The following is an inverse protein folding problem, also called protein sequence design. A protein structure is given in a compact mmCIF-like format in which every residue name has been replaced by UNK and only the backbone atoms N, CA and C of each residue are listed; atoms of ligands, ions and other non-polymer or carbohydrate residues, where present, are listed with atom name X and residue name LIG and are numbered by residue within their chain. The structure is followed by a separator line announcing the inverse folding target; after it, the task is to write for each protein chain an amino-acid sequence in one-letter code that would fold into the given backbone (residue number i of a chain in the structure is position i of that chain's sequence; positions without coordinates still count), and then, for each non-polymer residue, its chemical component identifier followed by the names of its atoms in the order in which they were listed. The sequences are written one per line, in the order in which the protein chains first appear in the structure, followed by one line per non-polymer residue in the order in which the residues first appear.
data_IF_716279388868
#
_entry.id   IF_716279388868
#
_cell.length_a   1.000
_cell.length_b   1.000
_cell.length_c   1.000
_cell.angle_alpha   90.00
_cell.angle_beta   90.00
_cell.angle_gamma   90.00
#
_symmetry.space_group_name_H-M   'P 1'
#
loop_
_entity.id
_entity.type
_entity.pdbx_description
1 polymer ?
#
# COMPACT_ATOMS: atom_id res chain seq x y z
N UNK A 1 -8.39 55.88 -55.19
CA UNK A 1 -7.81 55.28 -53.99
C UNK A 1 -6.87 54.44 -53.83
N UNK A 2 -5.63 54.78 -53.32
CA UNK A 2 -4.60 54.26 -53.41
C UNK A 2 -4.76 52.88 -52.43
N UNK A 3 -3.85 51.68 -53.08
CA UNK A 3 -3.62 50.44 -52.15
C UNK A 3 -3.31 50.35 -50.49
N UNK A 4 -2.72 51.42 -50.30
CA UNK A 4 -2.37 51.71 -48.29
C UNK A 4 -3.68 51.99 -47.94
N UNK A 5 -4.75 52.49 -48.28
CA UNK A 5 -5.95 52.32 -47.29
C UNK A 5 -6.74 51.45 -47.26
N UNK A 6 -6.45 49.96 -47.53
CA UNK A 6 -6.54 48.55 -47.33
C UNK A 6 -5.98 47.81 -45.99
N UNK A 7 -4.86 48.28 -46.16
CA UNK A 7 -4.11 47.42 -44.68
C UNK A 7 -4.63 47.89 -43.50
N UNK A 8 -5.09 49.14 -43.22
CA UNK A 8 -5.35 49.30 -41.66
C UNK A 8 -6.59 49.16 -41.24
N UNK A 9 -7.50 48.03 -41.84
CA UNK A 9 -8.64 47.32 -41.35
C UNK A 9 -8.94 46.08 -41.56
N UNK A 10 -7.63 45.59 -41.60
CA UNK A 10 -7.56 43.76 -41.29
C UNK A 10 -6.55 43.87 -40.22
N UNK A 11 -5.94 44.63 -39.61
CA UNK A 11 -5.24 44.24 -38.78
C UNK A 11 -5.38 44.25 -36.88
N UNK A 12 -6.98 45.34 -37.30
CA UNK A 12 -7.32 45.50 -35.59
C UNK A 12 -8.17 44.08 -34.99
N UNK A 13 -9.26 43.04 -36.34
CA UNK A 13 -10.19 42.28 -36.03
C UNK A 13 -9.22 40.82 -36.12
N UNK A 14 -7.96 41.05 -36.58
CA UNK A 14 -6.99 39.53 -36.32
C UNK A 14 -6.33 39.73 -35.01
N UNK A 15 -6.62 40.93 -33.96
CA UNK A 15 -5.69 40.64 -33.05
C UNK A 15 -6.86 40.25 -31.50
N UNK A 16 -8.12 39.89 -32.28
CA UNK A 16 -9.13 39.86 -30.91
C UNK A 16 -9.99 38.33 -31.71
N UNK A 17 -9.79 37.84 -32.43
CA UNK A 17 -9.55 36.42 -32.89
C UNK A 17 -8.42 35.52 -32.56
N UNK A 18 -7.34 36.11 -32.23
CA UNK A 18 -5.89 35.48 -31.76
C UNK A 18 -5.48 35.59 -30.30
N UNK A 19 -7.18 36.48 -29.64
CA UNK A 19 -6.82 35.75 -27.98
C UNK A 19 -8.29 35.22 -27.46
N UNK A 20 -8.89 34.94 -28.10
CA UNK A 20 -10.22 33.59 -28.23
C UNK A 20 -9.10 32.13 -28.54
N UNK A 21 -8.06 32.09 -28.97
CA UNK A 21 -7.81 30.55 -29.59
C UNK A 21 -6.77 30.70 -28.63
N UNK A 22 -6.41 30.70 -27.54
CA UNK A 22 -5.57 30.91 -26.72
C UNK A 22 -5.86 29.93 -24.95
N UNK A 23 -7.34 29.88 -25.08
CA UNK A 23 -8.09 29.15 -23.59
C UNK A 23 -9.08 28.10 -24.34
N UNK A 24 -8.78 27.34 -25.49
CA UNK A 24 -9.19 25.56 -25.47
C UNK A 24 -7.78 25.13 -25.55
N UNK A 25 -7.30 24.82 -23.97
CA UNK A 25 -6.49 23.75 -23.90
C UNK A 25 -7.12 22.41 -24.74
N UNK A 26 -6.17 21.94 -25.29
CA UNK A 26 -6.58 20.88 -26.07
C UNK A 26 -7.13 19.95 -25.03
N UNK A 27 -8.42 19.77 -25.53
CA UNK A 27 -8.92 17.93 -24.90
C UNK A 27 -8.41 16.96 -25.55
N UNK A 28 -7.17 16.76 -25.53
CA UNK A 28 -6.44 15.71 -25.96
C UNK A 28 -6.01 15.27 -24.38
N UNK A 29 -6.67 14.60 -23.72
CA UNK A 29 -6.44 13.42 -23.00
C UNK A 29 -7.61 12.58 -23.36
N UNK A 30 -7.11 11.27 -24.09
CA UNK A 30 -7.46 9.94 -23.67
C UNK A 30 -7.19 9.81 -21.90
N UNK A 31 -8.44 9.53 -21.35
CA UNK A 31 -9.04 9.35 -20.22
C UNK A 31 -7.27 8.16 -20.14
N UNK A 32 -6.29 8.18 -19.88
CA UNK A 32 -5.51 7.70 -19.08
C UNK A 32 -5.52 7.27 -17.77
N UNK A 33 -6.63 6.83 -17.70
CA UNK A 33 -6.64 6.65 -15.99
C UNK A 33 -5.47 5.79 -15.27
N UNK A 34 -4.53 6.49 -14.51
CA UNK A 34 -3.38 6.08 -13.93
C UNK A 34 -4.15 4.62 -12.76
N UNK A 35 -2.83 4.32 -12.90
CA UNK A 35 -2.93 3.21 -11.83
C UNK A 35 -2.19 2.38 -11.77
N UNK A 36 -2.32 1.22 -10.33
CA UNK A 36 -1.19 0.69 -10.08
C UNK A 36 -1.33 -0.75 -10.59
N UNK A 37 0.19 -0.66 -10.95
CA UNK A 37 0.63 -1.59 -12.08
C UNK A 37 1.47 -2.53 -11.78
N UNK A 38 0.91 -3.85 -11.35
CA UNK A 38 1.84 -4.69 -10.57
C UNK A 38 2.75 -5.65 -11.94
N UNK A 39 3.78 -5.26 -11.62
CA UNK A 39 4.49 -6.85 -12.82
C UNK A 39 5.81 -7.45 -11.66
N UNK A 40 6.55 -8.36 -12.55
CA UNK A 40 7.53 -9.49 -12.05
C UNK A 40 8.17 -9.42 -13.23
N UNK A 41 9.42 -9.05 -12.21
CA UNK A 41 11.23 -9.54 -13.21
C UNK A 41 11.28 -11.10 -12.83
N UNK A 42 11.90 -11.32 -13.88
CA UNK A 42 12.03 -12.97 -13.46
C UNK A 42 13.06 -13.01 -12.40
N UNK A 43 12.97 -13.67 -11.51
CA UNK A 43 13.46 -14.16 -10.38
C UNK A 43 15.17 -15.36 -10.82
N UNK A 44 16.08 -14.69 -10.16
CA UNK A 44 17.37 -15.39 -10.50
C UNK A 44 18.03 -16.75 -9.42
N UNK A 45 17.17 -16.75 -8.19
CA UNK A 45 17.07 -17.55 -7.36
C UNK A 45 16.24 -18.58 -7.44
N UNK A 46 16.65 -19.71 -6.77
CA UNK A 46 15.70 -20.97 -6.48
C UNK A 46 14.26 -20.13 -5.51
N UNK A 47 14.83 -19.76 -4.82
CA UNK A 47 13.88 -19.25 -3.02
C UNK A 47 12.89 -17.82 -4.52
N UNK A 48 13.73 -17.26 -4.69
CA UNK A 48 12.82 -16.42 -5.56
C UNK A 48 12.10 -16.51 -6.26
N UNK A 49 12.68 -17.60 -7.07
CA UNK A 49 11.28 -18.49 -7.90
C UNK A 49 10.28 -18.98 -7.39
N UNK A 50 10.61 -19.59 -6.21
CA UNK A 50 9.28 -20.24 -5.57
C UNK A 50 8.39 -19.05 -5.46
N UNK A 51 8.77 -17.59 -4.38
CA UNK A 51 7.74 -16.55 -4.20
C UNK A 51 6.92 -16.14 -5.63
N UNK A 52 8.09 -16.10 -6.69
CA UNK A 52 7.58 -15.64 -8.14
C UNK A 52 6.60 -16.29 -8.88
N UNK A 53 6.70 -17.64 -8.83
CA UNK A 53 5.40 -18.64 -9.13
C UNK A 53 4.28 -18.15 -8.16
N UNK A 54 4.42 -18.22 -6.42
CA UNK A 54 3.23 -18.23 -5.91
C UNK A 54 2.32 -16.41 -6.32
N UNK A 55 3.38 -15.46 -5.76
CA UNK A 55 2.32 -14.33 -5.88
C UNK A 55 1.78 -13.80 -7.44
N UNK A 56 2.63 -14.54 -8.86
CA UNK A 56 2.01 -14.32 -9.85
C UNK A 56 0.79 -14.92 -10.44
N UNK A 57 0.55 -16.40 -9.93
CA UNK A 57 -0.45 -17.24 -9.65
C UNK A 57 -1.53 -16.74 -9.10
N UNK A 58 -1.40 -15.92 -7.67
CA UNK A 58 -2.34 -16.20 -6.66
C UNK A 58 -3.11 -14.86 -7.52
N UNK A 59 -2.83 -13.48 -8.14
CA UNK A 59 -3.05 -12.36 -8.92
C UNK A 59 -4.08 -11.86 -7.88
N UNK A 60 -3.90 -11.70 -6.20
CA UNK A 60 -4.79 -11.04 -5.89
C UNK A 60 -4.47 -9.74 -5.44
N UNK A 61 -3.00 -9.01 -5.74
CA UNK A 61 -2.37 -8.20 -5.85
C UNK A 61 -2.61 -7.19 -6.88
N UNK A 62 -3.19 -8.12 -8.00
CA UNK A 62 -3.23 -7.50 -9.27
C UNK A 62 -4.91 -6.93 -9.21
N UNK A 63 -6.06 -7.86 -8.43
CA UNK A 63 -7.23 -7.62 -8.35
C UNK A 63 -7.52 -6.27 -7.29
N UNK A 64 -6.58 -6.66 -6.01
CA UNK A 64 -6.38 -5.50 -5.38
C UNK A 64 -6.30 -4.01 -6.16
N UNK A 65 -5.14 -4.14 -6.87
CA UNK A 65 -4.39 -2.70 -7.89
C UNK A 65 -5.67 -2.19 -8.55
N UNK A 66 -6.11 -2.96 -9.07
CA UNK A 66 -7.33 -2.74 -10.15
C UNK A 66 -8.40 -2.27 -9.18
N UNK A 67 -8.78 -2.63 -7.87
CA UNK A 67 -10.38 -1.83 -7.12
C UNK A 67 -10.12 -0.49 -6.86
N UNK A 68 -8.26 -1.09 -6.19
CA UNK A 68 -8.20 0.91 -5.72
C UNK A 68 -7.81 2.04 -6.78
N UNK A 69 -7.34 1.27 -7.71
CA UNK A 69 -6.90 1.95 -9.34
C UNK A 69 -8.64 2.39 -9.95
N UNK A 70 -9.86 1.68 -9.47
CA UNK A 70 -10.98 1.90 -9.75
C UNK A 70 -11.76 3.31 -9.17
N UNK A 71 -11.10 3.21 -7.89
CA UNK A 71 -11.77 4.39 -7.17
C UNK A 71 -11.14 5.53 -6.37
N UNK A 72 -9.55 5.51 -7.25
CA UNK A 72 -8.61 6.27 -6.48
C UNK A 72 -8.12 7.09 -7.86
N UNK A 73 -7.97 8.19 -7.82
CA UNK A 73 -7.72 8.98 -9.16
C UNK A 73 -6.51 9.88 -8.83
N UNK A 74 -5.63 8.85 -9.06
CA UNK A 74 -3.93 9.28 -8.78
C UNK A 74 -3.24 10.44 -9.78
N UNK A 75 -2.66 10.79 -9.63
CA UNK A 75 -1.76 11.92 -10.57
C UNK A 75 -0.71 11.25 -12.02
N UNK A 76 -0.47 9.65 -11.40
CA UNK A 76 0.53 9.07 -12.32
C UNK A 76 -0.08 7.60 -11.86
N UNK A 77 0.80 6.84 -13.13
CA UNK A 77 0.91 5.19 -12.51
C UNK A 77 1.57 5.03 -10.96
N UNK A 78 1.58 4.09 -10.41
CA UNK A 78 2.68 3.35 -9.50
C UNK A 78 2.80 2.13 -9.90
N UNK A 79 3.55 2.41 -10.05
CA UNK A 79 4.74 0.25 -10.61
C UNK A 79 4.95 -0.07 -9.52
N UNK A 80 3.89 -1.24 -8.99
CA UNK A 80 4.68 -2.07 -8.21
C UNK A 80 5.57 -3.36 -7.92
N UNK A 81 6.87 -3.72 -8.47
CA UNK A 81 7.67 -4.04 -9.31
C UNK A 81 8.42 -5.22 -8.27
N UNK A 82 7.82 -6.76 -8.38
CA UNK A 82 8.63 -7.59 -8.12
C UNK A 82 10.28 -8.22 -8.42
N UNK A 83 11.34 -8.29 -7.92
CA UNK A 83 12.09 -8.23 -7.49
C UNK A 83 13.32 -9.44 -7.14
N UNK A 84 13.98 -9.95 -7.82
CA UNK A 84 15.50 -10.67 -6.92
C UNK A 84 16.36 -10.20 -6.81
N UNK A 85 16.40 -8.58 -5.32
CA UNK A 85 17.21 -8.23 -5.20
C UNK A 85 18.41 -8.91 -4.48
N UNK A 86 17.81 -10.16 -3.38
CA UNK A 86 18.45 -10.54 -2.20
C UNK A 86 18.66 -9.95 -1.28
N UNK A 87 18.04 -9.24 -0.90
CA UNK A 87 17.56 -7.88 0.22
C UNK A 87 16.41 -8.12 1.09
N UNK A 88 16.27 -8.34 1.98
CA UNK A 88 15.48 -8.51 2.63
C UNK A 88 14.31 -7.11 3.25
N UNK A 89 14.31 -6.54 2.14
CA UNK A 89 13.16 -6.00 1.86
C UNK A 89 12.02 -5.13 0.91
N UNK A 90 11.03 -3.90 1.30
CA UNK A 90 10.23 -3.92 0.84
C UNK A 90 10.16 -2.30 0.97
N UNK A 91 9.88 -1.52 -0.43
CA UNK A 91 9.94 -0.26 -0.17
C UNK A 91 9.48 0.47 -1.39
N UNK A 92 8.59 2.01 -0.99
CA UNK A 92 7.93 2.85 -1.60
C UNK A 92 9.38 3.91 -1.95
N UNK A 93 9.84 4.18 -3.57
CA UNK A 93 11.19 5.13 -3.71
C UNK A 93 10.07 6.63 -4.27
N UNK A 94 10.09 7.23 -3.13
CA UNK A 94 9.67 9.15 -3.60
C UNK A 94 10.69 9.86 -4.81
N UNK A 95 11.02 8.92 -5.04
CA UNK A 95 12.32 9.96 -5.86
C UNK A 95 12.02 8.96 -7.64
N UNK A 96 11.41 7.92 -7.70
CA UNK A 96 11.06 7.08 -8.61
C UNK A 96 10.07 6.59 -8.98
N UNK A 97 8.86 7.21 -7.77
CA UNK A 97 7.35 6.71 -7.64
C UNK A 97 7.15 5.66 -7.97
N UNK A 98 7.46 5.01 -7.21
CA UNK A 98 7.78 2.71 -7.58
C UNK A 98 7.41 2.47 -6.19
N UNK A 99 6.47 1.19 -5.92
CA UNK A 99 7.29 0.13 -5.18
C UNK A 99 8.01 -0.95 -5.37
N UNK A 100 9.22 -0.71 -4.63
CA UNK A 100 9.82 -2.52 -4.91
C UNK A 100 9.43 -3.54 -4.04
N UNK A 101 9.04 -4.88 -4.32
CA UNK A 101 9.03 -6.08 -3.65
C UNK A 101 10.08 -7.09 -3.59
N UNK A 102 10.61 -7.12 -2.31
CA UNK A 102 11.77 -8.09 -2.89
C UNK A 102 11.11 -9.51 -2.76
N UNK A 103 11.41 -10.30 -3.32
CA UNK A 103 11.56 -11.91 -3.25
C UNK A 103 11.67 -12.30 -1.76
N UNK A 104 12.79 -12.18 -1.45
CA UNK A 104 13.52 -12.60 0.07
C UNK A 104 13.11 -11.92 0.97
N UNK A 105 12.08 -10.35 1.19
CA UNK A 105 11.54 -10.25 2.55
C UNK A 105 10.44 -11.23 2.68
N UNK A 106 9.77 -11.82 1.87
CA UNK A 106 8.33 -12.70 1.44
C UNK A 106 9.01 -13.92 1.67
N UNK A 107 9.85 -14.49 1.07
CA UNK A 107 10.49 -15.99 1.39
C UNK A 107 10.96 -15.80 2.82
N UNK A 108 11.20 -14.66 3.82
CA UNK A 108 11.70 -14.40 5.21
C UNK A 108 11.28 -15.24 5.81
N UNK A 109 9.52 -14.55 5.75
CA UNK A 109 8.58 -14.48 6.41
C UNK A 109 7.68 -16.00 6.10
N UNK A 110 7.58 -16.19 5.02
CA UNK A 110 7.18 -17.63 5.01
C UNK A 110 7.67 -18.68 5.75
N UNK A 111 8.94 -18.40 5.50
CA UNK A 111 9.99 -19.56 6.29
C UNK A 111 10.17 -19.15 7.73
N UNK A 112 9.73 -17.74 8.35
CA UNK A 112 10.09 -17.88 9.62
C UNK A 112 8.60 -18.09 10.73
N UNK A 113 7.93 -18.34 9.34
CA UNK A 113 5.97 -18.84 9.67
C UNK A 113 5.80 -20.49 9.53
N UNK A 114 6.70 -21.21 8.78
CA UNK A 114 6.62 -22.56 8.83
C UNK A 114 7.49 -23.09 9.66
N UNK A 115 8.87 -22.47 10.13
CA UNK A 115 9.66 -22.76 11.70
C UNK A 115 8.96 -23.07 12.89
N UNK A 116 7.80 -21.67 13.06
CA UNK A 116 6.91 -22.02 14.21
C UNK A 116 6.22 -23.13 14.36
N UNK A 117 5.32 -23.38 13.09
CA UNK A 117 4.56 -24.43 13.16
C UNK A 117 4.04 -25.17 11.55
N UNK A 118 4.42 -26.32 11.56
CA UNK A 118 4.34 -27.09 10.06
C UNK A 118 3.75 -26.81 9.47
N UNK A 119 3.67 -25.75 8.40
CA UNK A 119 2.11 -25.77 7.39
C UNK A 119 2.28 -27.07 6.38
N UNK A 120 0.97 -27.23 5.72
CA UNK A 120 1.24 -28.41 4.72
C UNK A 120 1.38 -26.53 3.06
N UNK A 121 2.17 -27.33 2.53
CA UNK A 121 2.30 -26.43 1.37
C UNK A 121 0.91 -25.37 0.55
N UNK A 122 0.21 -25.49 1.11
CA UNK A 122 -1.25 -24.72 0.54
C UNK A 122 -1.31 -23.76 1.96
N UNK A 123 -1.17 -24.04 3.01
CA UNK A 123 -0.88 -23.15 3.90
C UNK A 123 0.15 -22.19 3.47
N UNK A 124 1.41 -22.69 3.49
CA UNK A 124 2.68 -21.72 3.07
C UNK A 124 2.04 -21.12 1.90
N UNK A 125 1.65 -21.67 0.61
CA UNK A 125 1.19 -20.33 -0.27
C UNK A 125 0.64 -19.18 -0.20
N UNK A 126 -0.73 -19.66 1.15
CA UNK A 126 -1.47 -18.81 1.10
C UNK A 126 -0.97 -17.83 2.03
N UNK A 127 -0.01 -18.39 2.99
CA UNK A 127 1.24 -17.33 3.67
C UNK A 127 1.67 -16.51 3.12
N UNK A 128 2.24 -16.56 1.98
CA UNK A 128 3.07 -15.91 1.14
C UNK A 128 2.13 -14.39 0.11
N UNK A 129 1.13 -14.99 -0.54
CA UNK A 129 -0.12 -14.53 -0.84
C UNK A 129 -0.64 -13.12 -0.09
N UNK A 130 -0.98 -13.47 1.43
CA UNK A 130 -1.39 -12.57 2.69
C UNK A 130 -0.49 -11.98 3.16
N UNK A 131 0.60 -12.07 2.97
CA UNK A 131 1.79 -11.91 3.59
C UNK A 131 2.64 -10.11 2.90
N UNK A 132 2.50 -10.93 1.71
CA UNK A 132 2.81 -10.04 0.17
C UNK A 132 1.39 -9.08 -0.22
N UNK A 133 0.29 -9.54 0.05
CA UNK A 133 -0.97 -8.52 0.25
C UNK A 133 -0.91 -7.51 1.07
N UNK A 134 -0.29 -7.70 2.41
CA UNK A 134 -0.12 -6.62 3.26
C UNK A 134 0.61 -5.53 3.39
N UNK A 135 2.16 -6.19 2.67
CA UNK A 135 3.43 -5.42 2.66
C UNK A 135 3.15 -4.75 1.71
N UNK A 136 2.42 -4.66 0.24
CA UNK A 136 2.05 -4.01 -0.63
C UNK A 136 1.27 -3.32 -0.44
N UNK A 137 0.12 -2.86 0.11
CA UNK A 137 -0.68 -2.06 0.48
C UNK A 137 -0.28 -1.17 1.70
N UNK A 138 0.92 -1.77 2.56
CA UNK A 138 1.47 -0.39 3.56
C UNK A 138 1.94 0.23 2.58
N UNK A 139 3.22 0.00 1.57
CA UNK A 139 4.05 0.57 0.80
C UNK A 139 3.15 1.40 -0.48
N UNK A 140 2.21 0.66 -0.75
CA UNK A 140 0.87 2.04 -1.46
C UNK A 140 0.30 3.02 -0.54
N UNK A 141 0.17 3.14 1.57
CA UNK A 141 -0.14 3.78 1.83
C UNK A 141 1.35 4.73 2.13
N UNK A 142 2.13 4.47 1.73
CA UNK A 142 3.28 5.19 1.66
C UNK A 142 3.16 6.31 0.16
N UNK A 143 3.08 5.61 -0.70
CA UNK A 143 2.76 5.91 -2.13
C UNK A 143 1.64 6.80 -1.99
N UNK A 144 0.51 6.74 -1.49
CA UNK A 144 -0.83 7.57 -1.61
C UNK A 144 -0.46 8.77 -0.41
N UNK A 145 0.22 8.92 0.43
CA UNK A 145 0.55 10.10 1.21
C UNK A 145 1.27 11.03 0.72
N UNK A 146 2.17 10.45 -0.37
CA UNK A 146 3.58 11.35 -1.03
C UNK A 146 2.64 11.40 -2.91
N UNK A 147 2.08 10.76 -3.11
CA UNK A 147 1.67 10.98 -4.53
C UNK A 147 0.98 12.12 -4.59
N UNK A 148 -0.25 11.82 -3.12
CA UNK A 148 -1.33 12.76 -3.29
C UNK A 148 -1.32 13.84 -2.72
N UNK A 149 -0.02 13.49 -1.99
CA UNK A 149 0.17 15.51 -1.17
C UNK A 149 -0.20 15.18 0.37
N UNK A 150 -0.95 13.97 0.55
CA UNK A 150 -2.01 13.72 1.75
C UNK A 150 -1.60 14.86 3.24
N UNK A 151 -2.40 15.40 4.04
CA UNK A 151 -1.79 15.70 5.48
C UNK A 151 -1.38 14.86 5.89
N UNK A 152 -0.52 15.43 6.88
CA UNK A 152 0.37 15.05 7.95
C UNK A 152 -0.56 13.47 8.50
N UNK A 153 -0.64 12.39 7.98
CA UNK A 153 -1.59 11.30 8.86
C UNK A 153 -0.58 10.64 9.91
N UNK A 154 0.07 11.48 10.77
CA UNK A 154 0.57 11.41 11.92
C UNK A 154 1.92 10.98 11.68
N UNK A 155 2.22 9.69 12.26
CA UNK A 155 3.50 8.67 12.16
C UNK A 155 3.36 8.11 10.88
N UNK A 156 4.52 8.37 9.70
CA UNK A 156 4.09 7.97 8.32
C UNK A 156 4.01 5.78 8.47
N UNK A 157 4.69 5.59 9.13
CA UNK A 157 4.92 3.85 9.38
C UNK A 157 3.24 3.74 9.82
N UNK A 158 3.04 4.69 11.18
CA UNK A 158 1.24 3.88 11.34
C UNK A 158 -0.09 4.25 11.13
N UNK A 159 0.67 5.31 9.29
CA UNK A 159 -0.37 5.37 8.62
C UNK A 159 -0.45 4.49 7.81
N UNK A 160 1.01 4.19 7.16
CA UNK A 160 0.87 3.03 5.90
C UNK A 160 0.40 1.91 6.72
N UNK A 161 0.59 1.23 7.81
CA UNK A 161 -0.16 0.42 8.64
C UNK A 161 -1.50 0.48 8.70
N UNK A 162 -1.81 1.37 9.24
CA UNK A 162 -3.61 2.02 9.36
C UNK A 162 -4.27 1.79 7.81
N UNK A 163 -4.03 2.45 6.97
CA UNK A 163 -4.06 2.12 4.99
C UNK A 163 -4.32 0.72 4.78
N UNK A 164 -2.80 0.10 5.13
CA UNK A 164 -3.04 -1.64 4.49
C UNK A 164 -4.40 -2.26 5.73
N UNK A 165 -4.37 -1.94 6.92
CA UNK A 165 -5.50 -2.90 7.65
C UNK A 165 -6.71 -2.19 7.59
N UNK A 166 -7.21 -0.94 7.19
CA UNK A 166 -8.39 -0.26 6.95
C UNK A 166 -8.77 -1.19 5.39
N UNK A 167 -7.80 -1.02 4.32
CA UNK A 167 -7.93 -1.54 3.25
C UNK A 167 -8.73 -3.31 3.27
N UNK A 168 -7.74 -3.89 3.70
CA UNK A 168 -8.51 -5.44 4.13
C UNK A 168 -9.12 -5.42 4.69
N UNK A 169 -9.46 -4.70 5.65
CA UNK A 169 -11.34 -4.68 6.78
C UNK A 169 -12.11 -4.66 5.39
N UNK A 170 -11.87 -3.30 4.46
CA UNK A 170 -12.61 -3.44 3.58
C UNK A 170 -13.18 -4.44 2.65
N UNK A 171 -12.53 -5.34 2.05
CA UNK A 171 -12.35 -6.74 0.99
C UNK A 171 -13.75 -7.60 1.78
N UNK A 172 -13.67 -7.31 2.84
CA UNK A 172 -14.45 -8.63 3.49
C UNK A 172 -14.26 -9.68 2.95
N UNK A 173 -12.71 -9.86 2.66
CA UNK A 173 -11.83 -11.31 2.31
C UNK A 173 -10.24 -10.93 3.16
N UNK A 174 -9.96 -9.97 3.77
CA UNK A 174 -8.46 -9.59 4.18
C UNK A 174 -8.44 -10.11 5.83
N UNK A 175 -9.26 -11.33 5.95
CA UNK A 175 -8.99 -11.84 7.69
C UNK A 175 -7.28 -12.39 7.60
N UNK A 176 -7.18 -13.12 6.27
CA UNK A 176 -6.17 -14.52 6.61
C UNK A 176 -4.84 -13.45 5.93
N UNK A 177 -4.85 -12.20 5.54
CA UNK A 177 -3.99 -11.48 5.30
C UNK A 177 -3.15 -10.28 6.74
N UNK A 178 -4.69 -9.68 7.24
CA UNK A 178 -4.42 -9.28 8.64
C UNK A 178 -3.87 -10.17 9.63
N UNK A 179 -4.83 -11.64 9.52
CA UNK A 179 -3.57 -12.97 10.81
C UNK A 179 -2.41 -13.05 10.17
N UNK A 180 -1.89 -12.77 8.86
CA UNK A 180 -0.72 -12.91 8.42
C UNK A 180 0.42 -11.98 9.07
N UNK A 181 -0.12 -11.12 8.94
CA UNK A 181 0.39 -9.68 9.28
C UNK A 181 0.72 -9.37 10.90
N UNK A 182 -0.50 -9.60 11.60
CA UNK A 182 -0.65 -10.01 13.15
C UNK A 182 0.76 -10.85 13.45
N UNK A 183 0.52 -12.04 12.99
CA UNK A 183 1.76 -13.15 13.72
C UNK A 183 2.91 -12.56 12.61
N UNK A 184 3.51 -11.62 12.22
CA UNK A 184 4.66 -11.11 11.41
C UNK A 184 4.72 -10.21 12.40
N UNK A 185 4.47 -9.30 12.44
CA UNK A 185 4.77 -8.13 13.92
C UNK A 185 4.76 -9.13 14.86
N UNK A 186 4.26 -9.75 15.80
CA UNK A 186 4.88 -10.51 16.95
C UNK A 186 5.43 -11.16 16.91
N UNK A 187 6.07 -12.45 15.70
CA UNK A 187 7.24 -12.95 16.09
C UNK A 187 8.68 -11.78 15.61
N UNK A 188 8.39 -10.95 14.88
CA UNK A 188 9.19 -9.52 14.99
C UNK A 188 10.05 -9.29 16.26
N UNK A 189 8.62 -8.79 16.89
CA UNK A 189 9.21 -8.61 18.28
C UNK A 189 9.51 -9.69 19.08
N UNK A 190 8.85 -10.95 19.26
CA UNK A 190 9.65 -12.18 20.19
C UNK A 190 10.98 -12.40 19.77
N UNK A 191 11.24 -12.24 18.44
CA UNK A 191 12.60 -11.97 18.19
C UNK A 191 13.46 -11.29 18.41
N UNK A 192 12.99 -9.92 18.63
CA UNK A 192 14.57 -8.96 18.85
C UNK A 192 14.56 -9.23 20.31
N UNK A 193 13.57 -9.84 21.28
CA UNK A 193 13.27 -10.02 22.39
C UNK A 193 14.84 -11.26 23.08
N UNK A 194 14.57 -12.14 21.68
CA UNK A 194 15.27 -13.65 22.21
C UNK A 194 16.68 -13.35 21.59
N UNK A 195 17.16 -13.06 20.80
CA UNK A 195 18.73 -12.37 20.09
C UNK A 195 19.04 -11.10 19.85
N UNK A 196 19.48 -10.54 20.59
CA UNK A 196 19.76 -9.03 20.42
C UNK A 196 21.12 -9.01 19.96
N UNK A 197 21.14 -8.71 18.72
CA UNK A 197 22.64 -8.45 17.94
C UNK A 197 22.61 -9.48 16.45
N UNK A 198 21.74 -10.56 16.44
CA UNK A 198 22.04 -11.46 15.22
C UNK A 198 21.24 -11.76 14.59
N UNK A 199 19.91 -10.92 14.34
CA UNK A 199 18.89 -10.56 13.18
C UNK A 199 19.46 -9.87 11.59
N UNK A 200 20.07 -10.43 10.83
CA UNK A 200 20.23 -9.92 9.46
C UNK A 200 19.40 -8.47 9.17
N UNK A 201 20.86 -7.62 9.45
CA UNK A 201 20.59 -6.38 8.17
C UNK A 201 18.95 -5.80 7.85
N UNK A 202 18.77 -5.30 8.93
CA UNK A 202 17.85 -4.07 7.84
C UNK A 202 16.79 -4.28 7.12
N UNK A 203 15.80 -4.02 8.13
CA UNK A 203 14.41 -3.23 7.72
C UNK A 203 15.17 -1.87 7.77
N UNK A 204 16.58 -1.36 8.04
CA UNK A 204 16.98 -0.52 8.93
C UNK A 204 16.96 0.76 8.55
N UNK A 205 16.51 1.94 7.99
CA UNK A 205 16.65 2.83 9.11
C UNK A 205 15.21 4.26 8.77
N UNK A 206 14.29 3.54 8.37
CA UNK A 206 12.74 4.01 8.29
C UNK A 206 11.70 3.45 9.06
N UNK A 207 11.84 1.76 8.98
CA UNK A 207 10.62 0.92 9.46
C UNK A 207 11.29 0.24 10.71
N UNK A 208 11.19 0.85 11.90
CA UNK A 208 11.19 0.33 13.20
C UNK A 208 9.71 -0.28 13.55
N UNK A 209 9.54 -1.55 13.55
CA UNK A 209 8.45 -2.17 13.92
C UNK A 209 8.09 -2.58 15.63
N UNK A 210 7.72 -0.94 15.98
CA UNK A 210 7.70 -0.97 17.08
C UNK A 210 6.21 -1.66 17.81
N UNK A 211 6.30 -2.53 19.08
CA UNK A 211 5.07 -3.38 19.86
C UNK A 211 4.06 -2.04 20.29
N UNK A 212 3.96 -0.55 19.97
CA UNK A 212 3.01 0.11 19.88
C UNK A 212 2.58 0.50 18.05
N UNK A 213 3.05 0.03 16.98
CA UNK A 213 2.62 -0.37 15.56
C UNK A 213 1.57 -1.69 15.62
N UNK A 214 2.03 -2.59 16.41
CA UNK A 214 1.63 -4.27 16.48
C UNK A 214 0.17 -3.57 17.15
N UNK A 215 0.12 -3.14 18.26
CA UNK A 215 -1.34 -3.21 18.98
C UNK A 215 -2.07 -2.14 18.49
N UNK A 216 -1.33 -0.93 17.20
CA UNK A 216 -2.44 0.00 16.69
C UNK A 216 -3.25 -1.34 15.75
N UNK A 217 -2.62 -1.87 14.82
CA UNK A 217 -3.29 -2.84 13.84
C UNK A 217 -4.20 -3.75 14.69
N UNK A 218 -3.70 -4.44 15.84
CA UNK A 218 -4.44 -5.69 16.02
C UNK A 218 -5.84 -4.70 16.91
N UNK A 219 -5.52 -3.00 17.36
CA UNK A 219 -6.63 -2.52 17.81
C UNK A 219 -7.74 -2.32 16.76
N UNK A 220 -6.99 -1.64 15.57
CA UNK A 220 -8.27 -1.65 14.17
C UNK A 220 -8.84 -2.70 13.83
N UNK A 221 -8.73 -3.85 14.01
CA UNK A 221 -8.89 -5.14 13.16
C UNK A 221 -10.29 -5.42 14.68
N UNK A 222 -9.55 -5.53 15.82
CA UNK A 222 -10.68 -5.84 17.20
C UNK A 222 -12.16 -4.88 16.62
N UNK A 223 -11.75 -3.18 16.66
CA UNK A 223 -13.07 -2.44 16.60
C UNK A 223 -13.44 -2.34 15.57
N UNK A 224 -13.13 -2.85 14.14
CA UNK A 224 -13.78 -3.14 13.07
C UNK A 224 -15.21 -4.32 13.64
N UNK A 225 -14.81 -4.87 14.22
CA UNK A 225 -15.96 -6.52 14.21
C UNK A 225 -15.56 -6.81 15.95
N UNK A 226 -16.12 -5.95 17.07
CA UNK A 226 -15.32 -6.74 18.25
C UNK A 226 -16.03 -8.57 18.48
N UNK A 227 -17.07 -8.95 18.00
CA UNK A 227 -17.96 -10.03 18.20
C UNK A 227 -16.91 -10.94 17.24
N UNK A 228 -16.34 -10.70 15.97
CA UNK A 228 -15.83 -11.69 14.94
C UNK A 228 -14.25 -11.53 15.64
N UNK A 229 -13.86 -10.80 16.17
CA UNK A 229 -12.78 -11.16 16.73
C UNK A 229 -12.13 -10.84 18.01
N UNK A 230 -12.37 -11.60 18.91
CA UNK A 230 -13.67 -11.88 20.22
C UNK A 230 -11.64 -12.00 20.84
N UNK A 231 -11.43 -13.33 19.95
CA UNK A 231 -9.92 -14.17 20.08
C UNK A 231 -8.87 -13.15 20.55
N UNK A 232 -8.88 -12.08 19.97
CA UNK A 232 -7.68 -11.13 20.08
C UNK A 232 -7.67 -10.41 21.49
N UNK A 233 -8.70 -10.71 21.97
CA UNK A 233 -8.65 -10.25 23.61
C UNK A 233 -8.74 -11.44 24.34
N UNK A 234 -9.07 -12.61 24.15
CA UNK A 234 -9.00 -13.62 25.27
C UNK A 234 -8.17 -14.48 25.20
N UNK A 235 -7.53 -14.49 23.69
CA UNK A 235 -6.12 -15.09 23.79
C UNK A 235 -4.68 -13.97 24.16
N UNK A 236 -4.91 -12.92 24.61
CA UNK A 236 -4.36 -11.85 25.35
C UNK A 236 -3.12 -11.45 24.57
N UNK A 237 -3.80 -11.64 22.73
CA UNK A 237 -2.83 -10.80 21.61
C UNK A 237 -3.49 -8.75 21.95
N UNK A 238 -4.77 -8.87 22.39
CA UNK A 238 -5.03 -7.52 22.52
C UNK A 238 -5.33 -6.70 24.42
N UNK A 239 -4.40 -6.01 25.45
CA UNK A 239 -5.23 -5.91 26.20
C UNK A 239 -5.91 -5.30 26.40
N UNK A 240 -7.08 -5.71 27.52
CA UNK A 240 -8.35 -4.96 27.72
C UNK A 240 -8.57 -4.25 28.02
N UNK A 241 -7.40 -2.88 28.46
CA UNK A 241 -7.72 -1.50 28.75
C UNK A 241 -7.67 -1.00 27.11
N UNK A 242 -7.38 -1.82 26.13
CA UNK A 242 -6.84 -0.78 24.86
C UNK A 242 -8.04 -1.64 24.03
N UNK A 243 -8.89 -2.47 24.20
CA UNK A 243 -9.77 -3.13 23.92
C UNK A 243 -10.75 -2.13 23.75
N UNK A 244 -11.28 -1.28 25.14
CA UNK A 244 -12.28 -0.67 25.59
C UNK A 244 -12.58 0.51 24.93
N UNK A 245 -11.39 0.96 23.84
CA UNK A 245 -11.37 2.09 23.07
C UNK A 245 -10.93 1.53 21.34
N UNK A 246 -11.09 0.48 21.21
CA UNK A 246 -10.81 0.04 19.97
C UNK A 246 -11.40 0.12 18.96
N UNK A 247 -13.14 0.49 19.01
CA UNK A 247 -14.39 0.93 18.19
C UNK A 247 -14.12 2.08 17.81
N UNK A 248 -13.99 3.31 18.43
CA UNK A 248 -13.75 4.10 18.24
C UNK A 248 -12.55 4.52 17.58
N UNK A 249 -11.21 4.04 18.20
CA UNK A 249 -9.89 4.28 17.21
C UNK A 249 -10.21 4.08 16.01
N UNK A 250 -10.89 2.99 15.67
CA UNK A 250 -11.04 2.35 14.32
C UNK A 250 -12.02 3.01 13.59
N UNK A 251 -12.89 3.80 14.11
CA UNK A 251 -13.53 4.73 13.58
C UNK A 251 -13.15 5.76 13.15
N UNK A 252 -12.77 6.29 14.18
CA UNK A 252 -11.65 7.57 14.10
C UNK A 252 -11.08 7.47 12.76
N UNK A 253 -9.80 6.57 12.28
CA UNK A 253 -8.83 6.13 11.32
C UNK A 253 -9.59 6.23 9.85
N UNK A 254 -10.74 5.13 10.24
CA UNK A 254 -11.39 5.52 9.17
C UNK A 254 -12.13 6.84 8.43
N UNK A 255 -12.69 7.57 9.45
CA UNK A 255 -13.05 8.90 8.90
C UNK A 255 -11.79 9.17 8.48
N UNK A 256 -11.16 9.50 9.29
CA UNK A 256 -9.30 10.31 8.52
C UNK A 256 -9.24 10.19 7.45
N UNK A 257 -8.96 8.59 7.32
CA UNK A 257 -8.66 8.44 5.82
C UNK A 257 -9.18 8.48 4.90
N UNK A 258 -10.79 8.61 5.05
CA UNK A 258 -11.58 8.96 3.86
C UNK A 258 -11.81 10.43 3.75
N UNK A 259 -11.72 11.04 4.69
CA UNK A 259 -11.88 12.88 4.54
C UNK A 259 -9.74 13.14 4.07
N UNK A 260 -8.98 12.09 4.12
CA UNK A 260 -8.15 12.84 3.53
C UNK A 260 -7.79 12.09 2.16
N UNK A 261 -8.57 11.08 1.38
CA UNK A 261 -8.67 10.58 0.45
C UNK A 261 -10.00 11.34 -0.29
N UNK A 262 -11.02 12.20 0.18
CA UNK A 262 -11.95 12.64 -0.65
C UNK A 262 -12.35 13.56 -1.87
N UNK A 263 -11.28 14.19 -1.97
CA UNK A 263 -10.82 14.72 -3.72
C UNK A 263 -10.38 14.07 -4.52
N UNK A 264 -9.50 12.76 -3.92
CA UNK A 264 -9.20 11.52 -4.68
C UNK A 264 -9.95 10.22 -5.27
N UNK A 265 -11.31 10.16 -4.09
CA UNK A 265 -12.00 9.67 -4.72
C UNK A 265 -12.95 9.77 -6.03
N UNK A 266 -13.04 8.80 -7.28
CA UNK A 266 -13.98 8.78 -8.33
C UNK A 266 -15.29 8.92 -8.41
#
# INVERSE_FOLDING_TARGET
MSYKQLQHAVWITLLILSLQSCALLEKDTVDARHKIVVSYETAQTTTGDAIFQIVKEGKDLEVLSDALSSRIRMPQDLPVVFKDLKVYNAYYNPQEKNITMDYWVIAYFANALYNMTPLSDEDLIEAVENISTFIALHETGHAFIDLLSLPALGNEEQAADEFATLQLLQTGQGDKALIAAITFFSMYYQNQNQQPGTNVIQYSDEHPLDIQRYYNIVSLIYGSNPAKYEFLVTQGLLPEARAKRSEYDYQEKTQRWNEALADYIR
#
